data_IF_019775253137
#
_entry.id   IF_019775253137
#
_cell.length_a   1.000
_cell.length_b   1.000
_cell.length_c   1.000
_cell.angle_alpha   90.00
_cell.angle_beta   90.00
_cell.angle_gamma   90.00
#
_symmetry.space_group_name_H-M   'P 1'
#
loop_
_entity.id
_entity.type
_entity.pdbx_description
1 polymer ?
#
# COMPACT_ATOMS: atom_id res chain seq x y z
N UNK A 1 -41.12 0.17 -33.29
CA UNK A 1 -40.39 1.53 -32.44
C UNK A 1 -39.13 2.16 -33.03
N UNK A 2 -39.37 3.76 -33.05
CA UNK A 2 -38.62 4.13 -33.59
C UNK A 2 -37.01 4.30 -33.18
N UNK A 3 -36.48 3.81 -34.58
CA UNK A 3 -35.01 4.13 -34.26
C UNK A 3 -34.21 5.28 -33.54
N UNK A 4 -34.88 6.85 -33.45
CA UNK A 4 -34.76 8.05 -33.68
C UNK A 4 -34.92 8.23 -31.40
N UNK A 5 -35.48 6.53 -30.91
CA UNK A 5 -35.27 7.04 -29.35
C UNK A 5 -33.77 6.17 -29.24
N UNK A 6 -33.47 5.44 -29.74
CA UNK A 6 -32.00 4.49 -29.61
C UNK A 6 -30.93 5.28 -29.86
N UNK A 7 -30.88 6.08 -30.58
CA UNK A 7 -29.35 7.32 -30.52
C UNK A 7 -28.88 7.95 -29.25
N UNK A 8 -30.12 8.83 -28.78
CA UNK A 8 -29.69 9.90 -27.27
C UNK A 8 -29.41 8.61 -26.41
N UNK A 9 -29.98 7.10 -25.86
CA UNK A 9 -29.55 6.42 -25.13
C UNK A 9 -28.45 5.95 -25.58
N UNK A 10 -28.06 5.90 -26.49
CA UNK A 10 -26.53 4.95 -26.50
C UNK A 10 -25.44 6.15 -26.54
N UNK A 11 -25.73 7.13 -27.10
CA UNK A 11 -24.84 8.25 -26.35
C UNK A 11 -24.56 8.48 -25.34
N UNK A 12 -25.72 7.72 -24.52
CA UNK A 12 -25.59 8.43 -22.87
C UNK A 12 -24.92 6.67 -22.39
N UNK A 13 -25.19 5.58 -22.79
CA UNK A 13 -24.11 4.55 -22.21
C UNK A 13 -22.97 4.54 -22.81
N UNK A 14 -22.61 5.29 -24.15
CA UNK A 14 -20.99 5.39 -24.45
C UNK A 14 -20.30 6.49 -22.95
N UNK A 15 -21.18 7.75 -23.04
CA UNK A 15 -20.78 8.58 -21.91
C UNK A 15 -20.61 8.55 -20.73
N UNK A 16 -21.24 7.37 -20.34
CA UNK A 16 -20.86 6.58 -19.03
C UNK A 16 -19.16 5.81 -18.79
N UNK A 17 -19.52 4.86 -20.01
CA UNK A 17 -18.46 3.88 -20.51
C UNK A 17 -16.96 4.89 -20.04
N UNK A 18 -17.42 6.04 -21.10
CA UNK A 18 -15.58 6.78 -21.22
C UNK A 18 -15.47 7.48 -19.83
N UNK A 19 -16.19 7.78 -19.11
CA UNK A 19 -16.40 8.47 -17.71
C UNK A 19 -15.57 7.26 -16.42
N UNK A 20 -16.35 6.15 -16.69
CA UNK A 20 -15.91 4.95 -15.85
C UNK A 20 -14.17 4.36 -16.08
N UNK A 21 -13.65 4.58 -17.54
CA UNK A 21 -12.60 4.13 -18.24
C UNK A 21 -11.53 5.43 -17.78
N UNK A 22 -12.00 6.81 -17.30
CA UNK A 22 -11.32 7.76 -16.84
C UNK A 22 -11.10 7.45 -15.04
N UNK A 23 -11.84 7.19 -15.04
CA UNK A 23 -11.65 6.63 -13.51
C UNK A 23 -10.85 5.73 -12.81
N UNK A 24 -11.18 4.68 -14.10
CA UNK A 24 -9.90 2.82 -13.83
C UNK A 24 -8.69 3.43 -13.32
N UNK A 25 -7.93 4.62 -13.32
CA UNK A 25 -6.42 3.89 -13.02
C UNK A 25 -6.60 5.19 -11.69
N UNK A 26 -7.43 5.41 -11.18
CA UNK A 26 -7.54 6.20 -9.72
C UNK A 26 -7.80 5.08 -8.65
N UNK A 27 -8.33 4.13 -9.12
CA UNK A 27 -9.34 2.91 -8.28
C UNK A 27 -8.67 1.86 -8.48
N UNK A 28 -7.48 1.01 -9.70
CA UNK A 28 -6.96 0.42 -10.03
C UNK A 28 -6.00 0.48 -8.73
N UNK A 29 -5.59 -0.35 -8.01
CA UNK A 29 -4.35 -0.83 -6.91
C UNK A 29 -3.34 -0.82 -7.87
N UNK A 30 -2.06 0.45 -8.05
CA UNK A 30 -1.21 0.53 -8.85
C UNK A 30 -0.23 -0.28 -7.20
N UNK A 31 0.76 -1.42 -7.93
CA UNK A 31 1.50 -2.18 -7.11
C UNK A 31 2.32 -1.24 -6.56
N UNK A 32 2.94 -0.92 -5.48
CA UNK A 32 3.55 0.04 -4.74
C UNK A 32 5.17 -1.11 -5.19
N UNK A 33 5.50 -0.71 -6.44
CA UNK A 33 6.70 -1.68 -6.74
C UNK A 33 8.12 -0.63 -5.46
N UNK A 34 8.36 -1.64 -4.42
CA UNK A 34 8.99 -1.03 -3.56
C UNK A 34 10.29 -1.37 -4.39
N UNK A 35 11.17 -0.08 -4.97
CA UNK A 35 12.46 -0.17 -5.31
C UNK A 35 13.36 -1.32 -4.54
N UNK A 36 13.98 -2.05 -5.34
CA UNK A 36 14.81 -3.19 -5.04
C UNK A 36 16.18 -2.68 -4.83
N UNK A 37 16.41 -2.04 -3.54
CA UNK A 37 17.70 -1.56 -2.76
C UNK A 37 18.31 -2.63 -2.51
N UNK A 38 19.08 -3.43 -3.10
CA UNK A 38 19.77 -4.59 -2.83
C UNK A 38 19.76 -5.02 -1.75
N UNK A 39 18.73 -6.30 -1.69
CA UNK A 39 18.94 -6.26 -0.05
C UNK A 39 20.47 -6.36 1.11
N UNK A 40 20.19 -5.08 2.16
CA UNK A 40 21.01 -5.54 3.11
C UNK A 40 20.37 -6.36 3.54
N UNK A 41 21.07 -7.48 4.20
CA UNK A 41 20.51 -8.26 5.33
C UNK A 41 19.21 -8.42 6.60
N UNK A 42 18.31 -8.05 6.10
CA UNK A 42 17.28 -7.95 6.81
C UNK A 42 16.65 -8.88 7.63
N UNK A 43 16.65 -8.97 9.23
CA UNK A 43 15.65 -10.29 9.91
C UNK A 43 14.79 -9.14 10.85
N UNK A 44 13.31 -9.64 10.94
CA UNK A 44 12.31 -9.47 11.36
C UNK A 44 12.07 -10.66 12.32
N UNK A 45 11.64 -10.74 13.91
CA UNK A 45 11.23 -11.43 14.42
C UNK A 45 9.92 -10.88 15.16
N UNK A 46 8.93 -11.16 15.68
CA UNK A 46 8.47 -11.12 16.88
C UNK A 46 7.54 -11.29 17.39
N UNK A 47 6.69 -11.08 18.89
CA UNK A 47 6.14 -11.60 19.12
C UNK A 47 4.53 -10.94 19.99
N UNK A 48 3.42 -11.06 19.28
CA UNK A 48 2.35 -10.46 19.92
C UNK A 48 2.38 -8.69 19.71
N UNK A 49 2.24 -8.16 20.01
CA UNK A 49 2.56 -6.46 19.89
C UNK A 49 3.82 -5.82 20.39
N UNK A 50 4.77 -6.92 19.94
CA UNK A 50 6.38 -6.66 20.30
C UNK A 50 6.67 -7.81 18.56
N UNK A 51 8.19 -6.30 17.86
CA UNK A 51 8.61 -6.77 17.09
C UNK A 51 10.06 -6.33 16.78
N UNK A 52 11.38 -7.15 16.71
CA UNK A 52 12.54 -6.92 16.28
C UNK A 52 13.31 -6.95 14.96
N UNK A 53 13.36 -5.85 14.66
CA UNK A 53 13.97 -5.36 13.28
C UNK A 53 15.70 -5.43 13.49
N UNK A 54 16.33 -5.95 12.82
CA UNK A 54 18.09 -6.12 12.75
C UNK A 54 18.14 -5.62 10.89
N UNK A 55 19.00 -5.02 11.02
CA UNK A 55 19.10 -4.20 9.82
C UNK A 55 21.31 -3.99 9.55
N UNK A 56 21.48 -4.68 8.97
CA UNK A 56 23.01 -4.64 9.16
C UNK A 56 23.79 -4.65 10.58
N UNK A 57 24.23 -3.59 11.04
CA UNK A 57 24.73 -3.52 12.30
C UNK A 57 23.99 -2.84 13.45
N UNK A 58 22.36 -2.65 13.22
CA UNK A 58 21.37 -2.08 14.23
C UNK A 58 20.28 -2.73 14.11
N UNK A 59 19.94 -3.04 15.57
CA UNK A 59 18.41 -2.89 15.72
C UNK A 59 17.85 -1.88 16.27
N UNK A 60 16.58 -2.52 15.79
CA UNK A 60 15.52 -1.76 16.33
C UNK A 60 14.19 -2.56 17.23
N UNK A 61 13.69 -1.94 17.73
CA UNK A 61 12.41 -2.59 18.70
C UNK A 61 11.31 -1.72 18.02
N UNK A 62 10.33 -2.51 17.66
CA UNK A 62 8.96 -2.07 17.43
C UNK A 62 8.32 -2.70 18.73
N UNK A 63 6.75 -1.38 18.67
CA UNK A 63 5.78 -2.05 19.78
C UNK A 63 5.03 -1.47 19.35
N UNK A 64 3.57 -2.52 19.13
CA UNK A 64 2.31 -1.89 19.00
C UNK A 64 1.71 -1.30 20.06
N UNK A 65 0.88 -0.29 19.80
CA UNK A 65 0.05 0.55 21.31
C UNK A 65 -0.78 1.13 20.68
N UNK A 66 -1.75 0.02 21.45
CA UNK A 66 -3.12 -0.20 21.38
C UNK A 66 -4.17 0.74 21.64
N UNK A 67 -3.49 1.86 22.69
CA UNK A 67 -3.98 3.01 22.95
C UNK A 67 -4.81 4.40 21.80
N UNK A 68 -3.23 3.76 21.30
CA UNK A 68 -3.03 5.03 20.05
C UNK A 68 -3.35 4.52 18.56
N UNK A 69 -3.46 3.25 18.25
CA UNK A 69 -3.59 2.18 17.46
C UNK A 69 -2.56 2.76 16.41
N UNK A 70 -1.13 2.85 16.89
CA UNK A 70 0.23 3.37 16.41
C UNK A 70 1.17 2.49 16.54
N UNK A 71 2.28 2.60 16.07
CA UNK A 71 3.70 1.60 16.19
C UNK A 71 4.16 2.40 17.02
N UNK A 72 5.18 2.50 18.05
CA UNK A 72 6.37 3.38 18.51
C UNK A 72 7.74 2.43 17.67
N UNK A 73 8.53 2.97 17.48
CA UNK A 73 9.73 2.68 17.26
C UNK A 73 10.77 3.14 17.98
N UNK A 74 11.71 2.25 18.71
CA UNK A 74 12.81 2.15 19.38
C UNK A 74 13.83 1.86 18.62
N UNK A 75 15.02 2.49 19.30
CA UNK A 75 16.41 2.80 18.36
C UNK A 75 17.09 3.92 17.34
N UNK A 76 17.86 3.85 16.50
CA UNK A 76 18.72 2.26 15.98
C UNK A 76 19.49 2.09 17.86
N UNK A 77 20.31 1.06 17.80
CA UNK A 77 20.97 0.99 18.99
C UNK A 77 21.65 -0.35 17.65
N UNK A 78 23.39 0.04 18.06
CA UNK A 78 24.39 -1.04 17.49
C UNK A 78 24.48 -1.91 18.38
N UNK A 79 24.85 -3.40 17.35
CA UNK A 79 25.56 -4.67 18.13
C UNK A 79 26.77 -4.14 18.11
N UNK A 80 26.87 -4.09 19.00
CA UNK A 80 28.69 -4.28 19.45
C UNK A 80 29.56 -5.82 19.13
N UNK A 81 30.10 -6.04 18.71
CA UNK A 81 30.23 -7.54 17.61
C UNK A 81 31.03 -8.12 19.19
#
# INVERSE_FOLDING_TARGET
>A
MSLQKLTPFLLLVVAVLLAANLVSPLVAPQPAHAEDHGGSDMALSGTGANAWLVKNNTVYYLKWENQFESIRIYGPEEIEE
#
